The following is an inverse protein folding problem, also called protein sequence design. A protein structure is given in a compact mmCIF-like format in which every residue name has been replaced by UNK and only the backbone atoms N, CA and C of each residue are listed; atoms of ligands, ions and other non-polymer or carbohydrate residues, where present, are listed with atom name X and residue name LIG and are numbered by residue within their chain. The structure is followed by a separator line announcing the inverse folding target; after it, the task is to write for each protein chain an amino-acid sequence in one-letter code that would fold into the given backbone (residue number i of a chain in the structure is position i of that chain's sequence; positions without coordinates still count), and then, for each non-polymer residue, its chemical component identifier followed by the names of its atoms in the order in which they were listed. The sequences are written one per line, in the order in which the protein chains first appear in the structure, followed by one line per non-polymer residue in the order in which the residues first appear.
data_IF_057961191727
#
_entry.id   IF_057961191727
#
_cell.length_a   1.000
_cell.length_b   1.000
_cell.length_c   1.000
_cell.angle_alpha   90.00
_cell.angle_beta   90.00
_cell.angle_gamma   90.00
#
_symmetry.space_group_name_H-M   'P 1'
#
loop_
_entity.id
_entity.type
_entity.pdbx_description
1 polymer ?
#
# COMPACT_ATOMS: atom_id res chain seq x y z
N UNK A 1 13.40 18.45 13.00
CA UNK A 1 13.95 17.47 11.72
C UNK A 1 12.52 17.41 11.05
N UNK A 2 12.44 17.49 9.71
CA UNK A 2 11.18 16.94 9.49
C UNK A 2 11.46 15.23 8.93
N UNK A 3 10.17 14.13 9.25
CA UNK A 3 10.36 12.91 8.85
C UNK A 3 10.01 12.95 7.25
N UNK A 4 10.57 11.68 6.95
CA UNK A 4 10.85 11.56 5.74
C UNK A 4 9.96 10.28 5.56
N UNK A 5 9.05 9.80 4.77
CA UNK A 5 8.21 8.45 4.41
C UNK A 5 9.58 7.29 3.95
N UNK A 6 9.74 6.05 4.65
CA UNK A 6 10.19 5.16 3.97
C UNK A 6 9.99 4.63 2.90
N UNK A 7 10.96 3.96 2.23
CA UNK A 7 10.79 3.19 0.80
C UNK A 7 9.76 2.47 1.22
N UNK A 8 9.46 1.86 2.28
CA UNK A 8 7.81 0.61 2.82
C UNK A 8 6.93 1.66 2.06
N UNK A 9 7.10 2.41 3.33
CA UNK A 9 5.66 3.76 2.91
C UNK A 9 5.24 4.10 1.77
N UNK A 10 6.55 4.22 0.99
CA UNK A 10 5.86 4.88 -0.22
C UNK A 10 5.31 3.79 -1.25
N UNK A 11 6.08 2.41 -1.33
CA UNK A 11 5.08 1.59 -2.03
C UNK A 11 3.93 1.51 -1.67
N UNK A 12 3.31 1.40 -0.47
CA UNK A 12 1.89 1.18 -0.20
C UNK A 12 0.92 2.60 -0.58
N UNK A 13 1.52 3.15 -0.86
CA UNK A 13 1.41 4.62 -1.50
C UNK A 13 0.37 4.26 -3.17
N UNK A 14 1.19 3.61 -3.87
CA UNK A 14 0.99 3.06 -4.98
C UNK A 14 -0.68 2.58 -5.21
N UNK A 15 -1.33 3.63 -6.22
CA UNK A 15 -2.68 3.29 -6.10
C UNK A 15 -3.25 3.80 -5.34
N UNK A 16 -2.83 4.79 -4.06
CA UNK A 16 -3.77 5.53 -3.27
C UNK A 16 -4.01 6.79 -3.82
N UNK A 17 -5.33 7.48 -4.20
CA UNK A 17 -5.68 8.71 -4.87
C UNK A 17 -4.63 9.63 -4.40
N UNK A 18 -3.90 10.38 -5.67
CA UNK A 18 -3.57 11.57 -5.56
C UNK A 18 -3.44 12.63 -4.43
N UNK A 19 -4.82 13.03 -4.06
CA UNK A 19 -5.11 14.24 -3.37
C UNK A 19 -4.73 13.35 -1.97
N UNK A 20 -4.78 11.89 -1.59
CA UNK A 20 -4.90 11.28 -0.23
C UNK A 20 -3.23 11.67 -0.23
N UNK A 21 -2.40 10.72 -0.90
CA UNK A 21 -1.19 10.69 -0.75
C UNK A 21 -0.51 11.92 -0.99
N UNK A 22 -1.19 13.06 -1.58
CA UNK A 22 -0.29 14.83 -1.01
C UNK A 22 -0.45 15.12 0.13
N UNK A 23 -1.74 14.74 1.20
CA UNK A 23 -2.03 15.34 2.05
C UNK A 23 -1.45 14.13 3.16
N UNK A 24 -0.81 13.07 3.01
CA UNK A 24 -0.08 11.93 3.69
C UNK A 24 1.79 12.34 3.50
N UNK A 25 2.26 13.16 2.28
CA UNK A 25 3.22 13.51 2.05
C UNK A 25 3.20 14.68 2.91
N UNK A 26 2.49 15.48 2.91
CA UNK A 26 2.62 16.85 3.72
C UNK A 26 2.73 16.44 4.82
N UNK A 27 1.59 15.76 5.55
CA UNK A 27 1.34 15.66 7.06
C UNK A 27 3.41 15.24 7.18
N UNK A 28 3.61 13.96 6.70
CA UNK A 28 5.30 13.47 7.61
C UNK A 28 5.74 14.70 8.01
N UNK A 29 5.57 15.75 6.67
CA UNK A 29 6.63 16.92 7.29
C UNK A 29 6.58 17.87 8.02
N UNK A 30 5.31 17.91 9.03
CA UNK A 30 4.88 18.59 9.76
C UNK A 30 4.50 17.98 11.26
N UNK A 31 4.52 16.63 11.04
CA UNK A 31 4.11 15.77 12.63
C UNK A 31 5.23 15.88 13.50
N UNK A 32 4.51 15.71 14.91
CA UNK A 32 5.73 16.01 16.05
C UNK A 32 6.37 14.31 15.91
N UNK A 33 5.35 13.25 15.65
CA UNK A 33 5.77 12.08 15.83
C UNK A 33 6.01 11.48 14.52
N UNK A 34 6.96 10.76 14.33
CA UNK A 34 7.53 10.16 12.68
C UNK A 34 5.80 8.68 12.66
N UNK A 35 5.90 8.13 11.48
CA UNK A 35 4.87 7.86 11.22
C UNK A 35 4.83 6.83 10.08
N UNK A 36 4.86 5.67 10.25
CA UNK A 36 4.68 4.46 8.69
C UNK A 36 3.21 4.40 8.10
N UNK A 37 3.11 3.99 7.01
CA UNK A 37 2.24 3.51 6.37
C UNK A 37 1.83 2.21 6.47
N UNK A 38 1.21 1.66 7.28
CA UNK A 38 0.53 0.13 7.11
C UNK A 38 0.45 -0.17 5.83
N UNK A 39 -0.80 0.24 5.58
CA UNK A 39 -1.72 -0.23 4.63
C UNK A 39 -2.45 1.11 3.36
N UNK A 40 -2.35 1.03 2.21
CA UNK A 40 -2.93 1.68 0.66
C UNK A 40 -4.39 0.88 0.60
N UNK A 41 -4.07 0.99 -0.98
CA UNK A 41 -5.10 -0.35 -1.50
C UNK A 41 -5.19 -1.64 -1.15
N UNK A 42 -5.98 -1.97 -0.83
CA UNK A 42 -6.72 -3.20 -0.43
C UNK A 42 -7.01 -4.20 -1.43
N UNK A 43 -6.95 -5.60 -1.68
CA UNK A 43 -7.58 -6.98 -2.53
C UNK A 43 -9.13 -7.09 -1.81
N UNK A 44 -9.59 -7.50 -2.28
CA UNK A 44 -11.09 -8.08 -2.20
C UNK A 44 -11.07 -9.25 -1.80
N UNK A 45 -10.28 -9.83 -1.91
CA UNK A 45 -10.25 -10.94 -1.20
C UNK A 45 -9.63 -10.58 0.66
N UNK A 46 -8.26 -10.35 0.49
CA UNK A 46 -8.42 -9.19 2.19
C UNK A 46 -9.61 -8.63 2.63
N UNK A 47 -10.45 -7.98 2.31
CA UNK A 47 -11.40 -7.37 2.27
C UNK A 47 -12.45 -8.37 2.79
N UNK A 48 -12.57 -9.42 1.93
CA UNK A 48 -13.75 -10.74 2.39
C UNK A 48 -13.08 -11.32 3.72
N UNK A 49 -12.15 -11.66 3.88
CA UNK A 49 -11.10 -12.05 5.12
C UNK A 49 -11.47 -11.16 6.25
N UNK A 50 -11.28 -10.10 6.34
CA UNK A 50 -11.46 -9.06 7.19
C UNK A 50 -12.96 -9.19 7.76
N UNK A 51 -14.01 -9.03 6.49
CA UNK A 51 -15.08 -9.31 7.00
C UNK A 51 -15.40 -10.12 7.88
N UNK A 52 -15.35 -11.50 7.44
CA UNK A 52 -15.50 -13.25 8.01
C UNK A 52 -14.85 -12.80 9.01
N UNK A 53 -13.72 -12.04 9.57
CA UNK A 53 -12.67 -12.16 10.74
C UNK A 53 -13.43 -11.40 11.92
N UNK A 54 -14.19 -10.58 11.33
CA UNK A 54 -15.03 -9.04 11.98
C UNK A 54 -13.74 -8.02 12.63
N UNK A 55 -12.70 -7.87 11.42
CA UNK A 55 -12.17 -6.83 11.51
C UNK A 55 -12.68 -5.46 10.54
N UNK A 56 -14.01 -5.96 9.91
CA UNK A 56 -14.14 -5.10 9.16
C UNK A 56 -16.01 -5.32 8.98
N UNK A 57 -16.69 -4.15 9.13
CA UNK A 57 -18.11 -4.43 9.17
C UNK A 57 -18.61 -4.70 7.92
N UNK A 58 -18.15 -4.09 7.04
CA UNK A 58 -18.78 -4.06 5.42
C UNK A 58 -17.88 -4.38 4.40
N UNK A 59 -18.31 -4.77 3.11
CA UNK A 59 -17.17 -4.78 1.93
C UNK A 59 -17.23 -3.92 1.57
N UNK A 60 -17.87 -2.54 1.47
CA UNK A 60 -17.67 -1.39 0.31
C UNK A 60 -16.56 -0.74 1.89
N UNK A 61 -15.81 -0.79 1.58
CA UNK A 61 -14.17 -0.51 2.22
C UNK A 61 -13.05 0.58 1.32
N UNK A 62 -12.97 1.65 1.21
CA UNK A 62 -12.16 2.93 0.69
C UNK A 62 -11.07 2.51 0.78
N UNK A 63 -9.91 1.35 1.27
CA UNK A 63 -9.00 0.52 0.83
C UNK A 63 -9.26 0.18 -0.56
N UNK A 64 -10.27 -0.57 -1.23
CA UNK A 64 -10.88 -0.96 -2.18
C UNK A 64 -10.60 -0.09 -3.43
N UNK A 65 -10.26 -0.83 -4.66
CA UNK A 65 -9.80 0.21 -5.67
C UNK A 65 -11.16 0.56 -6.28
N UNK A 66 -11.71 1.92 -6.68
CA UNK A 66 -12.84 2.00 -7.11
C UNK A 66 -12.65 2.06 -8.79
N UNK A 67 -13.86 2.04 -9.13
CA UNK A 67 -13.96 2.55 -10.83
C UNK A 67 -12.72 3.16 -11.65
N UNK A 68 -12.34 4.65 -10.81
CA UNK A 68 -11.73 5.50 -10.66
C UNK A 68 -9.88 4.74 -11.09
N UNK A 69 -10.00 3.83 -10.42
CA UNK A 69 -8.61 3.01 -10.81
C UNK A 69 -7.96 3.42 -9.44
N UNK A 70 -8.15 3.95 -8.18
CA UNK A 70 -7.24 4.27 -7.22
C UNK A 70 -8.11 3.87 -5.34
N UNK A 71 -7.74 3.37 -4.48
CA UNK A 71 -8.71 3.37 -3.25
C UNK A 71 -8.55 4.84 -2.73
N UNK A 72 -8.86 5.18 -1.89
CA UNK A 72 -9.43 6.14 -1.32
C UNK A 72 -8.97 6.12 0.33
N UNK A 73 -8.11 5.26 0.89
CA UNK A 73 -7.99 5.63 2.05
C UNK A 73 -6.25 4.82 2.95
N UNK A 74 -5.96 4.75 3.51
CA UNK A 74 -4.78 4.62 4.30
C UNK A 74 -4.69 4.19 5.70
N UNK A 75 -4.02 3.47 6.18
CA UNK A 75 -3.71 3.14 7.16
C UNK A 75 -2.40 3.47 7.53
N UNK A 76 -2.19 4.72 8.70
CA UNK A 76 -0.83 5.17 9.52
C UNK A 76 -0.83 4.29 10.90
N UNK A 77 0.95 4.08 11.10
CA UNK A 77 0.90 4.03 12.69
C UNK A 77 2.15 5.17 13.18
N UNK A 78 1.99 5.40 14.09
CA UNK A 78 3.50 5.95 15.10
C UNK A 78 4.62 5.08 15.26
N UNK A 79 5.21 5.74 14.69
CA UNK A 79 7.29 5.10 14.73
C UNK A 79 7.97 5.70 16.24
N UNK A 80 7.90 4.94 17.03
CA UNK A 80 8.88 5.10 18.38
C UNK A 80 9.74 4.28 18.49
N UNK A 81 11.34 4.99 18.44
CA UNK A 81 12.38 4.56 18.53
C UNK A 81 12.41 3.10 17.49
N UNK A 82 11.69 3.69 16.39
CA UNK A 82 12.46 2.85 15.19
C UNK A 82 11.28 1.36 15.29
N UNK A 83 10.38 1.60 16.40
CA UNK A 83 9.26 0.36 16.14
C UNK A 83 7.60 1.33 16.24
N UNK A 84 6.83 0.37 15.81
CA UNK A 84 5.66 1.03 15.56
C UNK A 84 5.20 0.75 16.88
N UNK A 85 3.87 1.72 17.53
CA UNK A 85 3.53 1.92 18.75
C UNK A 85 1.45 1.92 18.19
N UNK A 86 1.03 1.58 19.64
CA UNK A 86 -0.35 1.67 19.30
C UNK A 86 -0.99 2.36 20.18
N UNK A 87 0.16 3.48 20.71
CA UNK A 87 -0.74 4.17 22.10
C UNK A 87 -1.44 5.55 21.08
N UNK A 88 -3.22 5.66 21.72
CA UNK A 88 -3.46 6.53 21.24
C UNK A 88 -3.48 7.54 20.85
N UNK A 89 -2.69 8.28 22.57
CA UNK A 89 -1.98 9.83 22.09
C UNK A 89 -0.85 9.66 21.04
N UNK A 90 -0.67 8.73 20.70
CA UNK A 90 0.41 9.28 19.31
C UNK A 90 -0.35 9.67 18.13
N UNK A 91 -1.59 8.48 18.09
CA UNK A 91 -2.60 9.18 16.71
C UNK A 91 -2.99 10.47 16.79
N UNK A 92 -3.34 10.68 17.86
CA UNK A 92 -3.79 12.21 18.18
C UNK A 92 -2.72 13.35 17.58
N UNK A 93 -1.28 12.81 17.42
CA UNK A 93 0.11 13.94 17.11
C UNK A 93 -0.45 13.40 15.53
N UNK A 94 -0.53 12.28 15.21
CA UNK A 94 -0.58 12.09 13.60
C UNK A 94 -1.62 12.87 12.70
N UNK A 95 -2.52 12.93 13.73
CA UNK A 95 -4.37 13.07 13.74
C UNK A 95 -4.27 14.91 13.54
N UNK A 96 -3.38 15.43 14.21
CA UNK A 96 -3.06 17.20 14.02
C UNK A 96 -2.35 17.12 12.89
N UNK A 97 -1.59 16.47 12.40
CA UNK A 97 -0.47 16.70 11.36
C UNK A 97 -1.48 16.58 9.66
N UNK A 98 -1.77 15.62 9.87
CA UNK A 98 -3.37 14.73 8.98
C UNK A 98 -4.15 16.29 8.34
N UNK A 99 -4.81 16.65 9.67
CA UNK A 99 -5.75 17.47 9.68
C UNK A 99 -5.12 18.78 9.04
N UNK A 100 -4.29 19.11 9.79
CA UNK A 100 -3.33 20.77 9.10
C UNK A 100 -3.05 20.43 7.75
N UNK A 101 -2.49 19.41 7.47
CA UNK A 101 -2.12 19.09 5.55
C UNK A 101 -3.14 19.24 4.90
N UNK A 102 -4.15 18.67 5.60
CA UNK A 102 -5.51 18.42 4.62
C UNK A 102 -5.84 20.13 4.48
N UNK A 103 -5.92 20.90 5.69
CA UNK A 103 -6.49 22.26 5.24
C UNK A 103 -5.75 22.69 5.18
N UNK A 104 -4.31 22.97 4.66
CA UNK A 104 -3.20 23.90 3.68
C UNK A 104 -3.59 23.10 2.55
N UNK A 105 -3.21 21.96 2.03
CA UNK A 105 -3.72 21.87 0.63
C UNK A 105 -5.34 21.70 -0.21
N UNK A 106 -6.47 22.34 0.96
CA UNK A 106 -7.92 22.81 0.98
C UNK A 106 -8.46 20.74 0.30
N UNK A 107 -7.86 20.21 1.30
CA UNK A 107 -8.37 18.58 0.61
C UNK A 107 -8.84 17.79 1.80
N UNK A 108 -10.72 18.05 1.46
CA UNK A 108 -11.47 17.35 2.99
C UNK A 108 -10.59 15.34 3.31
N UNK A 109 -10.41 15.22 4.39
CA UNK A 109 -10.32 14.09 4.91
C UNK A 109 -11.02 13.63 6.30
N UNK A 110 -11.12 12.25 6.42
CA UNK A 110 -11.47 11.76 7.55
C UNK A 110 -10.51 10.92 8.23
N UNK A 111 -10.60 10.97 9.66
CA UNK A 111 -10.06 10.12 10.54
C UNK A 111 -11.44 9.40 11.23
N UNK A 112 -10.83 7.83 10.93
CA UNK A 112 -11.22 6.52 11.83
C UNK A 112 -11.38 6.95 13.82
N UNK A 113 -10.59 7.94 14.19
CA UNK A 113 -10.54 8.21 15.75
C UNK A 113 -11.38 8.89 15.95
N UNK A 114 -12.19 9.90 14.66
CA UNK A 114 -13.26 10.63 15.03
C UNK A 114 -14.69 9.96 14.85
N UNK A 115 -14.83 8.61 14.37
CA UNK A 115 -15.87 8.08 14.67
C UNK A 115 -16.73 7.46 15.71
N UNK A 116 -17.56 7.69 15.68
CA UNK A 116 -18.96 7.59 16.83
C UNK A 116 -18.77 6.31 17.88
N UNK A 117 -18.59 5.30 16.77
CA UNK A 117 -18.50 3.61 17.25
C UNK A 117 -17.16 3.15 16.30
N UNK A 118 -16.83 2.26 16.89
CA UNK A 118 -15.81 1.80 16.17
C UNK A 118 -14.25 2.49 15.58
N UNK A 119 -14.07 3.28 17.00
CA UNK A 119 -12.63 4.53 16.39
C UNK A 119 -11.70 3.42 16.47
N UNK A 120 -10.87 3.88 14.77
CA UNK A 120 -9.82 3.43 14.56
C UNK A 120 -8.49 4.40 14.24
N UNK A 121 -7.95 4.08 15.11
CA UNK A 121 -6.46 5.61 15.16
C UNK A 121 -5.67 5.02 13.91
N UNK A 122 -5.20 4.02 13.45
CA UNK A 122 -4.63 3.75 12.17
C UNK A 122 -5.63 4.50 10.84
N UNK A 123 -6.70 4.50 10.52
CA UNK A 123 -7.33 5.04 9.26
C UNK A 123 -7.81 6.02 9.27
N UNK A 124 -7.77 6.31 8.01
CA UNK A 124 -7.63 7.60 6.98
C UNK A 124 -8.58 7.46 6.18
N UNK A 125 -9.56 8.63 5.35
CA UNK A 125 -10.07 8.20 4.17
C UNK A 125 -10.30 9.58 3.43
N UNK A 126 -10.65 9.30 1.91
CA UNK A 126 -11.11 10.59 1.55
C UNK A 126 -12.62 10.68 1.82
N UNK A 127 -13.61 11.60 2.15
CA UNK A 127 -14.75 11.92 2.30
C UNK A 127 -15.80 10.57 1.08
N UNK A 128 -16.71 9.82 0.92
CA UNK A 128 -17.48 9.34 -0.24
C UNK A 128 -18.15 10.54 -0.64
N UNK A 129 -18.72 11.58 0.10
CA UNK A 129 -19.04 13.52 -0.74
C UNK A 129 -18.71 13.62 -1.64
N UNK A 130 -17.54 13.82 -1.22
CA UNK A 130 -16.57 14.70 -2.35
C UNK A 130 -15.81 13.76 -3.07
N UNK A 131 -15.38 12.44 -2.92
CA UNK A 131 -14.48 11.44 -3.35
C UNK A 131 -15.70 10.27 -3.79
N UNK A 132 -16.87 10.58 -4.29
CA UNK A 132 -17.57 9.55 -4.79
C UNK A 132 -17.10 8.23 -5.08
N UNK A 133 -16.74 7.15 -4.65
CA UNK A 133 -16.32 5.72 -5.68
C UNK A 133 -17.54 5.01 -5.15
N UNK A 134 -17.58 4.22 -6.74
CA UNK A 134 -18.39 3.29 -7.10
C UNK A 134 -17.22 1.92 -6.90
N UNK A 135 -17.55 1.17 -6.18
CA UNK A 135 -16.86 -0.13 -5.74
C UNK A 135 -17.52 -0.82 -5.41
N UNK A 136 -16.73 -2.17 -4.90
CA UNK A 136 -15.65 -2.75 -5.78
C UNK A 136 -16.28 -2.93 -7.43
N UNK A 137 -15.68 -2.92 -8.33
CA UNK A 137 -15.79 -3.32 -9.74
C UNK A 137 -15.78 -4.95 -9.76
N UNK A 138 -16.67 -5.31 -9.01
CA UNK A 138 -16.79 -6.73 -9.15
C UNK A 138 -16.80 -7.54 -10.61
N UNK A 139 -15.38 -8.30 -11.18
CA UNK A 139 -15.18 -8.19 -12.04
C UNK A 139 -14.13 -8.03 -13.17
N UNK A 140 -13.70 -6.95 -12.68
CA UNK A 140 -12.68 -6.70 -13.25
C UNK A 140 -11.33 -7.80 -13.11
N UNK A 141 -10.88 -8.54 -13.94
CA UNK A 141 -9.74 -10.06 -13.21
C UNK A 141 -8.73 -8.62 -13.36
N UNK A 142 -8.41 -8.70 -12.17
CA UNK A 142 -7.13 -7.92 -11.77
C UNK A 142 -5.77 -8.88 -12.19
N UNK A 143 -4.89 -8.57 -12.90
CA UNK A 143 -3.90 -9.98 -12.96
C UNK A 143 -2.60 -9.09 -12.48
N UNK A 144 -1.65 -9.75 -11.86
CA UNK A 144 -0.44 -9.32 -11.69
C UNK A 144 0.49 -8.23 -12.58
N UNK A 145 0.16 -8.04 -14.39
CA UNK A 145 0.28 -6.85 -15.29
C UNK A 145 -0.54 -5.99 -14.80
N UNK A 146 -2.01 -5.35 -15.03
CA UNK A 146 -2.72 -3.94 -14.10
C UNK A 146 -1.32 -3.60 -12.90
N UNK A 147 -1.27 -4.43 -11.91
CA UNK A 147 -0.55 -4.14 -10.57
C UNK A 147 1.34 -3.86 -11.07
N UNK A 148 1.87 -4.56 -11.98
CA UNK A 148 2.81 -4.03 -12.80
C UNK A 148 2.67 -2.99 -13.64
N UNK A 149 2.03 -2.25 -14.58
CA UNK A 149 1.58 -1.18 -14.92
C UNK A 149 1.34 -0.03 -14.16
N UNK A 150 0.49 -0.16 -12.98
CA UNK A 150 0.49 0.52 -12.23
C UNK A 150 1.52 1.24 -11.01
N UNK A 151 1.72 0.22 -11.13
CA UNK A 151 3.58 0.68 -10.68
C UNK A 151 4.43 1.19 -11.40
N UNK A 152 4.36 0.96 -12.54
CA UNK A 152 5.41 1.52 -13.58
C UNK A 152 5.09 2.92 -13.75
N UNK A 153 3.33 3.38 -13.99
CA UNK A 153 2.83 4.46 -14.37
C UNK A 153 2.81 5.45 -12.86
N UNK A 154 2.85 4.79 -11.72
CA UNK A 154 3.24 5.19 -10.38
C UNK A 154 4.89 5.99 -10.35
N UNK A 155 5.56 5.14 -10.80
CA UNK A 155 7.34 4.95 -10.32
C UNK A 155 7.57 6.50 -11.73
N UNK A 156 6.89 6.22 -13.19
CA UNK A 156 6.98 6.87 -13.81
C UNK A 156 6.66 8.57 -13.58
N UNK A 157 5.73 8.59 -13.06
CA UNK A 157 4.80 9.97 -12.59
C UNK A 157 5.75 10.48 -11.13
N UNK A 158 5.81 9.92 -10.59
CA UNK A 158 7.38 10.15 -9.58
C UNK A 158 8.79 11.08 -9.93
N UNK A 159 9.19 10.23 -11.04
CA UNK A 159 10.43 10.44 -11.91
C UNK A 159 10.69 11.68 -12.86
N UNK A 160 8.70 11.66 -13.36
CA UNK A 160 8.55 13.30 -14.02
C UNK A 160 8.96 14.38 -13.28
N UNK A 161 8.36 14.64 -12.05
CA UNK A 161 8.53 15.46 -11.08
C UNK A 161 10.13 16.07 -10.59
N UNK A 162 10.86 15.18 -11.39
CA UNK A 162 12.60 15.90 -10.81
C UNK A 162 12.44 16.49 -12.35
N UNK A 163 12.96 17.73 -12.32
CA UNK A 163 13.66 18.32 -13.72
C UNK A 163 15.12 18.01 -14.13
N UNK A 164 15.16 18.14 -15.22
CA UNK A 164 15.99 17.80 -15.78
C UNK A 164 17.89 16.92 -15.63
N UNK A 165 18.05 16.04 -16.72
CA UNK A 165 19.65 16.13 -17.20
C UNK A 165 19.96 14.36 -16.57
N UNK A 166 20.65 13.98 -17.98
CA UNK A 166 21.39 12.87 -18.27
C UNK A 166 21.34 11.43 -18.23
N UNK A 167 21.74 10.78 -19.24
CA UNK A 167 21.83 9.52 -19.31
C UNK A 167 22.93 8.37 -18.72
N UNK A 168 23.06 7.35 -17.44
CA UNK A 168 23.86 6.46 -17.69
C UNK A 168 23.48 5.00 -17.65
N UNK A 169 24.06 4.28 -18.69
CA UNK A 169 23.78 2.76 -19.01
C UNK A 169 24.42 2.32 -17.10
N UNK A 170 23.02 1.51 -17.03
CA UNK A 170 22.82 0.44 -15.63
C UNK A 170 21.68 -0.58 -15.86
N UNK A 171 21.31 -1.24 -17.16
CA UNK A 171 20.17 -1.86 -17.43
C UNK A 171 20.44 -3.24 -17.53
N UNK A 172 21.34 -3.83 -16.96
CA UNK A 172 21.02 -5.45 -15.96
C UNK A 172 21.06 -5.72 -14.50
N UNK A 173 21.63 -4.87 -14.22
CA UNK A 173 22.19 -5.85 -12.42
C UNK A 173 21.29 -5.28 -11.55
N UNK A 174 20.68 -4.15 -12.37
CA UNK A 174 18.98 -3.78 -10.75
C UNK A 174 18.11 -4.31 -10.49
N UNK A 175 17.58 -4.97 -12.25
CA UNK A 175 16.63 -5.73 -12.35
C UNK A 175 17.02 -7.05 -12.05
N UNK A 176 18.16 -7.59 -11.86
CA UNK A 176 18.53 -9.05 -10.75
C UNK A 176 18.18 -9.32 -9.29
N UNK A 177 18.38 -7.67 -8.86
CA UNK A 177 18.82 -8.05 -7.18
C UNK A 177 17.35 -7.23 -7.10
N UNK A 178 16.43 -6.07 -7.45
CA UNK A 178 14.92 -6.50 -7.41
C UNK A 178 14.11 -7.77 -7.90
N UNK A 179 14.29 -8.34 -8.53
CA UNK A 179 13.65 -9.57 -8.74
C UNK A 179 14.32 -10.75 -7.54
N UNK A 180 15.02 -11.35 -7.55
CA UNK A 180 15.58 -11.51 -6.26
C UNK A 180 14.83 -11.23 -4.68
N UNK A 181 15.09 -9.72 -4.44
CA UNK A 181 14.73 -9.04 -3.27
C UNK A 181 12.86 -9.30 -3.00
N UNK A 182 11.89 -9.35 -4.19
CA UNK A 182 10.73 -8.82 -5.03
C UNK A 182 10.07 -10.71 -4.30
N UNK A 183 11.23 -11.58 -4.46
CA UNK A 183 10.95 -13.19 -4.73
C UNK A 183 10.66 -13.10 -2.36
N UNK A 184 11.57 -12.74 -1.79
CA UNK A 184 11.52 -13.15 -0.70
C UNK A 184 10.39 -12.85 0.53
N UNK A 185 9.41 -11.81 -0.09
CA UNK A 185 8.83 -10.79 0.66
C UNK A 185 7.18 -11.13 0.56
N UNK A 186 6.82 -12.26 -0.09
CA UNK A 186 5.31 -12.22 -0.11
C UNK A 186 5.34 -13.87 -0.03
N UNK A 187 5.11 -14.45 1.14
CA UNK A 187 4.22 -15.38 1.23
C UNK A 187 2.32 -15.25 2.00
N UNK A 188 1.39 -14.81 1.37
CA UNK A 188 0.59 -14.74 1.55
C UNK A 188 -0.26 -16.07 1.06
N UNK A 189 -1.50 -16.33 2.13
CA UNK A 189 -2.00 -17.37 2.67
C UNK A 189 -2.72 -17.84 1.16
N UNK A 190 -2.37 -17.35 -0.28
CA UNK A 190 -2.90 -17.80 -1.35
C UNK A 190 -2.59 -18.70 -2.34
N UNK A 191 -0.90 -18.50 -1.91
CA UNK A 191 -0.03 -18.79 -3.02
C UNK A 191 0.41 -20.82 -2.80
N UNK A 192 -0.40 -21.44 -1.81
CA UNK A 192 0.18 -23.00 -1.89
C UNK A 192 -0.14 -24.03 -2.76
N UNK A 193 -0.85 -22.98 -3.88
CA UNK A 193 -1.13 -23.97 -5.16
C UNK A 193 0.33 -23.98 -6.12
N UNK A 194 0.68 -22.60 -6.13
CA UNK A 194 1.54 -22.29 -6.92
C UNK A 194 2.89 -22.87 -6.21
N UNK A 195 3.30 -22.94 -4.54
CA UNK A 195 4.15 -23.69 -4.07
C UNK A 195 4.38 -25.06 -4.66
N UNK A 196 3.30 -25.47 -4.25
CA UNK A 196 3.16 -27.32 -4.89
C UNK A 196 3.25 -27.32 -6.53
N UNK A 197 3.21 -26.35 -6.86
CA UNK A 197 3.40 -26.78 -8.50
C UNK A 197 5.47 -26.49 -8.53
N UNK A 198 5.38 -25.83 -7.63
CA UNK A 198 6.76 -25.47 -7.91
C UNK A 198 7.38 -26.57 -7.07
N UNK A 199 7.20 -26.74 -6.18
CA UNK A 199 7.94 -28.21 -5.46
C UNK A 199 7.98 -29.28 -6.24
N UNK A 200 6.96 -30.07 -7.13
CA UNK A 200 6.33 -30.87 -8.56
C UNK A 200 7.47 -30.96 -9.05
N UNK A 201 7.47 -29.06 -9.80
CA UNK A 201 8.53 -29.13 -10.65
C UNK A 201 9.53 -29.12 -10.71
N UNK A 202 10.21 -28.78 -9.27
CA UNK A 202 11.70 -28.90 -9.29
C UNK A 202 11.90 -30.15 -8.44
N UNK A 203 11.13 -31.16 -8.16
CA UNK A 203 11.27 -32.53 -7.58
C UNK A 203 11.44 -33.37 -8.94
N UNK A 204 10.52 -33.00 -10.07
CA UNK A 204 10.65 -33.69 -11.25
C UNK A 204 12.27 -33.67 -12.10
N UNK A 205 12.34 -32.25 -11.69
CA UNK A 205 13.89 -31.68 -12.73
C UNK A 205 14.58 -32.47 -12.03
N UNK A 206 15.00 -32.48 -10.68
CA UNK A 206 16.08 -33.46 -9.97
C UNK A 206 15.51 -35.18 -9.87
N UNK A 207 14.51 -35.72 -10.21
CA UNK A 207 14.34 -36.78 -10.77
C UNK A 207 15.00 -37.30 -11.82
N UNK A 208 14.46 -36.46 -13.17
CA UNK A 208 15.30 -36.76 -14.38
C UNK A 208 16.88 -36.53 -14.13
N UNK A 209 17.32 -35.57 -13.79
CA UNK A 209 18.77 -35.37 -13.67
C UNK A 209 19.51 -36.43 -12.67
N UNK A 210 19.16 -37.39 -11.77
CA UNK A 210 19.22 -38.44 -11.12
C UNK A 210 19.00 -39.73 -11.81
N UNK A 211 17.99 -40.09 -12.92
CA UNK A 211 17.68 -41.08 -13.61
C UNK A 211 18.72 -41.16 -15.23
N UNK A 212 19.36 -39.63 -15.37
CA UNK A 212 20.18 -39.52 -16.27
C UNK A 212 21.64 -40.25 -16.08
N UNK A 213 22.22 -39.79 -14.49
CA UNK A 213 23.27 -40.12 -13.69
C UNK A 213 23.25 -41.64 -12.96
N UNK A 214 22.03 -42.08 -13.03
CA UNK A 214 21.76 -43.32 -12.95
C UNK A 214 22.18 -44.64 -13.61
#
# INVERSE_FOLDING_TARGET
MAYTLSTRSNSRLICVHPDLVRVVRRAIQITEVDFTVLEGVRDIGRQKEMVSSGASTTMNSRHLRAENGYGHAVDLAPVVNGSVSWDWPLYHKIAKAMKQAAKELRIAVEWGGDWKTFKDGPHWQLPWKQYPSKGPVAGAKYTAETETQAKSRAVALVAGGVGAAAPIAQEPLVKAVEVVSAQQGDLSSGDWLRMAIAVVVVGLTLYVAWRKLS
#
